data_IF_207465626906
#
_entry.id   IF_207465626906
#
_cell.length_a   1.000
_cell.length_b   1.000
_cell.length_c   1.000
_cell.angle_alpha   90.00
_cell.angle_beta   90.00
_cell.angle_gamma   90.00
#
_symmetry.space_group_name_H-M   'P 1'
#
loop_
_entity.id
_entity.type
_entity.pdbx_description
1 polymer ?
#
# COMPACT_ATOMS: atom_id res chain seq x y z
N UNK A 1 15.84 -7.96 25.85
CA UNK A 1 14.96 -7.01 25.23
C UNK A 1 14.19 -5.68 26.24
N UNK A 2 14.77 -4.59 26.39
CA UNK A 2 14.75 -3.70 27.52
C UNK A 2 12.81 -3.16 27.03
N UNK A 3 12.11 -3.03 28.06
CA UNK A 3 11.15 -2.45 28.18
C UNK A 3 10.85 -1.17 27.29
N UNK A 4 11.97 -0.48 26.97
CA UNK A 4 11.81 0.76 26.34
C UNK A 4 11.03 0.11 24.68
N UNK A 5 12.09 -0.96 24.38
CA UNK A 5 11.97 -1.47 22.28
C UNK A 5 10.48 -2.32 22.18
N UNK A 6 10.03 -2.54 23.04
CA UNK A 6 8.68 -3.02 23.17
C UNK A 6 7.41 -2.34 22.91
N UNK A 7 7.49 -0.66 23.31
CA UNK A 7 6.35 -0.19 23.33
C UNK A 7 6.37 0.40 21.96
N UNK A 8 7.01 0.87 21.43
CA UNK A 8 7.25 1.70 19.89
C UNK A 8 6.97 0.20 19.08
N UNK A 9 7.60 -0.78 19.07
CA UNK A 9 7.10 -1.94 18.41
C UNK A 9 5.63 -2.17 18.05
N UNK A 10 4.83 -2.48 19.90
CA UNK A 10 3.24 -2.16 19.99
C UNK A 10 2.66 -1.23 19.12
N UNK A 11 2.84 -0.19 19.71
CA UNK A 11 2.56 1.01 19.15
C UNK A 11 2.46 0.98 17.30
N UNK A 12 3.15 0.93 16.93
CA UNK A 12 3.50 0.48 15.60
C UNK A 12 2.24 -0.49 14.55
N UNK A 13 2.26 -2.25 15.51
CA UNK A 13 1.95 -2.79 15.65
C UNK A 13 0.19 -2.27 15.36
N UNK A 14 -0.46 -1.72 16.54
CA UNK A 14 -1.64 -1.31 16.91
C UNK A 14 -2.10 -0.56 15.53
N UNK A 15 -1.01 0.40 15.70
CA UNK A 15 -1.38 1.86 14.16
C UNK A 15 -1.71 0.56 12.59
N UNK A 16 -0.87 -0.30 12.24
CA UNK A 16 -0.94 -1.20 11.51
C UNK A 16 -2.40 -1.52 11.33
N UNK A 17 -2.87 -2.33 12.71
CA UNK A 17 -4.23 -2.72 12.73
C UNK A 17 -5.30 -1.77 12.78
N UNK A 18 -5.23 -0.59 12.62
CA UNK A 18 -6.16 0.51 12.74
C UNK A 18 -6.27 0.59 11.19
N UNK A 19 -5.23 0.82 10.33
CA UNK A 19 -5.19 1.33 9.29
C UNK A 19 -5.63 0.42 8.03
N UNK A 20 -5.07 -0.92 7.94
CA UNK A 20 -5.81 -2.19 7.29
C UNK A 20 -7.10 -2.47 8.33
N UNK A 21 -7.62 -2.92 9.43
CA UNK A 21 -8.80 -2.69 9.77
C UNK A 21 -9.48 -2.09 9.28
N UNK A 22 -9.63 -0.92 9.01
CA UNK A 22 -10.63 0.52 8.88
C UNK A 22 -10.79 0.49 7.21
N UNK A 23 -9.72 0.49 6.44
CA UNK A 23 -9.48 0.12 5.31
C UNK A 23 -10.06 -1.20 4.74
N UNK A 24 -10.33 -2.26 5.44
CA UNK A 24 -10.96 -3.66 4.86
C UNK A 24 -12.39 -2.91 5.08
N UNK A 25 -12.84 -2.59 6.55
CA UNK A 25 -14.30 -2.10 6.91
C UNK A 25 -14.59 -1.66 6.18
N UNK A 26 -13.85 -0.26 5.33
CA UNK A 26 -14.53 0.77 4.68
C UNK A 26 -14.98 0.35 3.80
N UNK A 27 -14.08 -0.72 2.87
CA UNK A 27 -14.53 -1.60 1.70
C UNK A 27 -15.00 -2.26 1.63
N UNK A 28 -15.28 -3.12 2.69
CA UNK A 28 -15.97 -4.15 3.22
C UNK A 28 -18.19 -2.97 3.04
N UNK A 29 -17.69 -2.43 4.12
CA UNK A 29 -19.10 -1.46 4.23
C UNK A 29 -19.91 -1.04 2.94
N UNK A 30 -19.21 -0.26 1.80
CA UNK A 30 -19.46 0.50 0.88
C UNK A 30 -19.62 -1.06 -0.57
N UNK A 31 -19.22 -2.15 -0.25
CA UNK A 31 -19.52 -2.88 -1.31
C UNK A 31 -20.89 -3.46 -0.88
N UNK A 32 -21.17 -3.93 0.40
CA UNK A 32 -22.15 -4.07 0.89
C UNK A 32 -23.72 -3.10 1.11
N UNK A 33 -23.09 -2.06 0.71
CA UNK A 33 -24.48 -0.80 0.53
C UNK A 33 -24.43 -0.28 -0.57
N UNK A 34 -23.47 -0.04 -1.24
CA UNK A 34 -23.66 0.62 -2.53
C UNK A 34 -23.93 -0.43 -3.74
N UNK A 35 -24.42 -0.34 -4.51
CA UNK A 35 -24.54 -1.13 -5.72
C UNK A 35 -23.27 -1.48 -6.29
N UNK A 36 -23.61 -2.85 -7.12
CA UNK A 36 -22.16 -3.05 -7.75
C UNK A 36 -21.50 -2.18 -8.54
N UNK A 37 -22.19 -1.00 -9.41
CA UNK A 37 -21.84 -0.70 -10.44
C UNK A 37 -20.81 0.50 -9.50
N UNK A 38 -22.06 1.64 -9.35
CA UNK A 38 -21.37 2.68 -8.05
C UNK A 38 -20.18 1.99 -7.32
N UNK A 39 -19.78 0.52 -6.87
CA UNK A 39 -18.43 0.27 -6.01
C UNK A 39 -17.69 0.28 -6.96
N UNK A 40 -17.69 -0.70 -8.26
CA UNK A 40 -17.03 0.07 -9.41
C UNK A 40 -16.11 0.88 -9.49
N UNK A 41 -16.82 2.11 -9.62
CA UNK A 41 -16.16 3.28 -10.10
C UNK A 41 -15.53 3.83 -8.62
N UNK A 42 -16.05 3.92 -7.63
CA UNK A 42 -15.42 3.90 -6.50
C UNK A 42 -14.18 3.37 -6.37
N UNK A 43 -13.73 2.12 -6.35
CA UNK A 43 -12.95 1.30 -6.51
C UNK A 43 -11.76 1.80 -7.36
N UNK A 44 -12.42 1.99 -8.50
CA UNK A 44 -11.34 2.71 -9.52
C UNK A 44 -10.34 4.09 -8.70
N UNK A 45 -11.54 4.55 -8.40
CA UNK A 45 -11.22 6.07 -8.18
C UNK A 45 -9.65 5.82 -7.21
N UNK A 46 -10.41 4.90 -6.02
CA UNK A 46 -9.47 4.98 -4.86
C UNK A 46 -7.98 4.36 -5.40
N UNK A 47 -8.20 3.20 -6.32
CA UNK A 47 -6.94 2.71 -6.92
C UNK A 47 -6.37 3.75 -7.53
N UNK A 48 -6.92 4.68 -8.33
CA UNK A 48 -5.74 6.36 -8.79
C UNK A 48 -5.31 6.69 -7.12
N UNK A 49 -6.22 7.33 -6.35
CA UNK A 49 -6.19 7.71 -4.88
C UNK A 49 -4.48 7.11 -4.10
N UNK A 50 -4.27 5.78 -5.06
CA UNK A 50 -3.21 4.49 -3.77
C UNK A 50 -2.24 5.14 -4.77
N UNK A 51 -2.50 5.22 -6.16
CA UNK A 51 -1.07 5.14 -7.06
C UNK A 51 -0.63 6.38 -6.70
N UNK A 52 -1.40 7.34 -6.61
CA UNK A 52 -0.78 9.34 -6.72
C UNK A 52 -0.35 8.88 -5.19
N UNK A 53 -0.69 8.40 -4.20
CA UNK A 53 0.09 8.41 -2.68
C UNK A 53 1.23 7.44 -2.97
N UNK A 54 1.39 6.73 -3.51
CA UNK A 54 2.90 5.66 -3.77
C UNK A 54 3.72 6.83 -4.55
N UNK A 55 3.39 7.42 -5.15
CA UNK A 55 4.09 8.50 -5.96
C UNK A 55 4.51 9.27 -4.95
N UNK A 56 3.57 10.31 -4.01
CA UNK A 56 3.26 11.22 -2.99
C UNK A 56 4.56 10.73 -1.96
N UNK A 57 4.42 9.82 -1.39
CA UNK A 57 5.48 8.71 -0.28
C UNK A 57 6.89 8.61 -1.29
N UNK A 58 6.80 8.65 -2.12
CA UNK A 58 8.45 8.60 -3.15
C UNK A 58 9.09 9.83 -2.73
N UNK A 59 8.30 10.85 -3.30
CA UNK A 59 8.95 12.02 -3.21
C UNK A 59 9.28 12.58 -2.18
N UNK A 60 7.87 12.65 -1.36
CA UNK A 60 7.53 13.52 0.05
C UNK A 60 8.32 12.40 1.17
N UNK A 61 7.35 11.68 1.35
CA UNK A 61 7.45 10.65 3.49
C UNK A 61 8.26 10.24 3.51
N UNK A 62 8.90 9.20 2.48
CA UNK A 62 10.00 8.26 2.33
C UNK A 62 11.48 9.04 2.67
N UNK A 63 11.54 9.84 1.69
CA UNK A 63 13.27 10.79 2.20
C UNK A 63 12.89 11.15 3.43
N UNK A 64 11.94 11.91 3.91
CA UNK A 64 11.40 12.15 4.97
C UNK A 64 11.73 11.36 6.69
N UNK A 65 11.72 10.48 6.12
CA UNK A 65 11.90 9.09 6.84
C UNK A 65 13.21 8.81 7.19
N UNK A 66 14.14 8.77 5.90
CA UNK A 66 15.29 8.87 6.13
C UNK A 66 16.46 9.53 6.20
N UNK A 67 16.30 10.87 5.84
CA UNK A 67 17.42 11.96 5.93
C UNK A 67 17.46 12.74 7.41
N UNK A 68 16.73 11.71 8.63
CA UNK A 68 16.83 12.95 9.52
C UNK A 68 18.19 12.99 10.21
N UNK A 69 18.46 14.44 11.10
CA UNK A 69 19.89 14.46 11.54
C UNK A 69 19.00 14.41 12.87
N UNK A 70 19.94 13.93 13.50
CA UNK A 70 19.78 13.42 14.76
C UNK A 70 20.58 14.51 15.85
N UNK A 71 21.48 15.15 15.55
CA UNK A 71 22.44 16.67 15.94
C UNK A 71 21.43 17.61 15.60
N UNK A 72 20.59 17.14 14.70
CA UNK A 72 19.65 18.56 13.98
C UNK A 72 18.60 18.67 14.03
N UNK A 73 17.63 18.10 15.05
CA UNK A 73 16.04 17.72 15.47
C UNK A 73 15.07 18.90 14.97
N UNK A 74 15.57 20.21 15.23
CA UNK A 74 15.25 21.22 14.05
C UNK A 74 14.56 21.27 12.48
N UNK A 75 15.53 20.79 11.85
CA UNK A 75 16.00 20.51 10.52
C UNK A 75 14.41 19.31 10.20
N UNK A 76 14.15 18.58 10.95
CA UNK A 76 13.11 17.87 10.21
C UNK A 76 11.81 18.51 10.31
N UNK A 77 11.39 19.56 11.31
CA UNK A 77 10.58 20.35 11.35
C UNK A 77 10.24 21.53 10.23
N UNK A 78 11.66 21.74 9.99
CA UNK A 78 11.54 23.00 9.03
C UNK A 78 12.03 21.80 7.70
N UNK A 79 12.30 20.80 7.05
CA UNK A 79 11.70 20.13 6.19
C UNK A 79 10.13 19.60 6.03
N UNK A 80 9.42 19.03 7.43
CA UNK A 80 7.68 19.24 7.09
C UNK A 80 7.43 20.24 6.65
N UNK A 81 7.88 21.57 7.19
CA UNK A 81 7.36 22.97 7.03
C UNK A 81 7.39 23.47 5.20
N UNK A 82 8.63 22.66 4.80
CA UNK A 82 9.06 23.24 3.64
C UNK A 82 8.02 22.21 2.37
N UNK A 83 7.87 20.85 3.14
CA UNK A 83 7.55 20.04 2.08
C UNK A 83 5.91 20.36 2.37
N UNK A 84 5.30 20.67 3.27
CA UNK A 84 3.84 21.11 3.24
C UNK A 84 3.64 22.34 2.08
N UNK A 85 4.04 23.12 2.18
CA UNK A 85 4.43 24.41 1.26
C UNK A 85 4.32 23.79 0.04
N UNK A 86 5.70 23.05 -0.25
CA UNK A 86 5.31 22.18 -1.46
C UNK A 86 3.91 21.29 -1.96
N UNK A 87 3.05 21.60 -1.24
CA UNK A 87 1.81 20.76 -1.56
C UNK A 87 1.07 21.60 -1.90
N UNK A 88 1.46 23.01 -2.28
CA UNK A 88 0.37 24.07 -3.05
C UNK A 88 0.55 23.52 -5.11
N UNK A 89 1.59 23.13 -4.95
CA UNK A 89 2.00 22.37 -6.40
C UNK A 89 1.72 21.15 -6.38
N UNK A 90 1.92 19.93 -5.68
CA UNK A 90 2.05 18.90 -5.78
C UNK A 90 0.61 18.30 -5.71
N UNK A 91 -0.58 18.83 -4.96
CA UNK A 91 -2.10 18.92 -4.83
C UNK A 91 -2.87 19.02 -6.27
N UNK A 92 -2.56 20.26 -6.86
CA UNK A 92 -2.65 20.41 -8.34
C UNK A 92 -2.50 19.69 -9.26
N UNK A 93 -1.22 19.71 -9.48
CA UNK A 93 -0.58 18.07 -10.28
C UNK A 93 -1.79 17.15 -9.91
N UNK A 94 -1.49 16.21 -8.82
CA UNK A 94 -2.14 15.14 -8.70
C UNK A 94 -3.86 14.72 -8.88
N UNK A 95 -4.01 16.36 -8.54
CA UNK A 95 -6.01 16.75 -8.81
C UNK A 95 -5.79 16.38 -10.17
N UNK A 96 -5.44 17.15 -11.43
CA UNK A 96 -5.00 17.13 -12.45
C UNK A 96 -4.79 15.89 -13.25
N UNK A 97 -4.15 14.94 -12.74
CA UNK A 97 -3.65 13.90 -12.97
C UNK A 97 -5.31 12.82 -12.73
N UNK A 98 -6.10 13.01 -11.81
CA UNK A 98 -7.51 12.49 -11.22
C UNK A 98 -8.31 12.64 -11.94
N UNK A 99 -8.06 14.32 -12.97
CA UNK A 99 -9.32 14.10 -13.65
C UNK A 99 -8.88 14.01 -15.12
N UNK A 100 -7.80 14.06 -15.50
CA UNK A 100 -7.48 13.46 -16.60
C UNK A 100 -7.85 11.63 -16.63
N UNK A 101 -7.54 11.22 -15.67
CA UNK A 101 -7.96 9.30 -15.64
C UNK A 101 -9.55 9.38 -15.46
N UNK A 102 -10.47 10.63 -14.67
CA UNK A 102 -11.74 10.44 -14.91
C UNK A 102 -12.60 10.90 -16.28
N UNK A 103 -11.65 11.38 -16.67
CA UNK A 103 -12.17 11.64 -18.30
C UNK A 103 -11.99 10.65 -19.61
N UNK A 104 -10.98 9.61 -18.69
CA UNK A 104 -10.51 8.31 -19.78
C UNK A 104 -11.29 7.35 -19.00
N UNK A 105 -12.16 7.60 -18.31
CA UNK A 105 -12.98 6.63 -17.74
C UNK A 105 -14.10 6.70 -17.57
N UNK A 106 -14.84 8.01 -18.46
CA UNK A 106 -15.70 8.23 -18.63
C UNK A 106 -17.11 8.64 -17.16
N UNK A 107 -15.84 9.17 -16.10
CA UNK A 107 -16.40 9.75 -14.45
C UNK A 107 -16.99 10.45 -14.30
N UNK A 108 -17.99 10.33 -13.01
CA UNK A 108 -19.01 11.32 -12.88
C UNK A 108 -18.20 12.73 -12.24
N UNK A 109 -18.25 13.62 -12.34
CA UNK A 109 -17.90 14.60 -11.90
C UNK A 109 -17.57 15.48 -10.24
N UNK A 110 -18.64 14.44 -9.88
CA UNK A 110 -18.76 14.58 -8.55
C UNK A 110 -18.14 13.88 -8.06
N UNK A 111 -17.79 12.51 -8.55
CA UNK A 111 -16.84 11.26 -7.62
C UNK A 111 -15.13 12.20 -7.67
N UNK A 112 -15.41 12.54 -8.94
CA UNK A 112 -13.79 12.81 -9.59
C UNK A 112 -13.17 14.45 -8.69
N UNK A 113 -14.21 15.22 -8.27
CA UNK A 113 -13.84 16.40 -7.21
C UNK A 113 -13.72 16.15 -6.25
N UNK A 114 -14.82 15.13 -5.41
CA UNK A 114 -14.48 14.58 -4.05
C UNK A 114 -13.31 14.11 -4.03
N UNK A 115 -12.52 12.94 -4.91
CA UNK A 115 -11.87 12.32 -5.15
C UNK A 115 -10.42 13.04 -5.21
N UNK A 116 -10.65 14.04 -5.74
CA UNK A 116 -9.43 15.10 -5.42
C UNK A 116 -9.52 15.89 -4.19
N UNK A 117 -10.04 16.24 -3.74
CA UNK A 117 -10.29 16.53 -2.49
C UNK A 117 -9.99 15.89 -1.11
N UNK A 118 -10.57 15.03 -1.30
CA UNK A 118 -9.93 13.56 -0.57
C UNK A 118 -8.37 13.23 -0.31
N UNK A 119 -7.61 13.29 -1.99
CA UNK A 119 -6.74 13.07 -2.30
C UNK A 119 -5.62 14.67 -1.77
N UNK A 120 -6.11 15.69 -1.88
CA UNK A 120 -5.74 16.41 -1.04
C UNK A 120 -5.25 16.42 0.51
N UNK A 121 -6.36 15.94 0.77
CA UNK A 121 -6.46 15.75 2.85
C UNK A 121 -5.50 14.87 2.92
N UNK A 122 -5.82 13.27 2.45
CA UNK A 122 -5.07 12.52 2.69
C UNK A 122 -3.19 12.94 2.15
N UNK A 123 -2.88 13.51 1.27
CA UNK A 123 -1.35 14.10 1.17
C UNK A 123 -0.80 14.76 2.52
N UNK A 124 -2.18 15.74 2.90
CA UNK A 124 -1.29 16.51 4.43
C UNK A 124 -1.88 15.64 5.48
N UNK A 125 -2.38 15.14 5.57
CA UNK A 125 -2.50 14.01 6.81
C UNK A 125 -1.27 12.89 6.98
N UNK A 126 -0.80 12.22 5.75
CA UNK A 126 -0.02 11.38 5.62
C UNK A 126 1.28 12.01 5.81
N UNK A 127 1.74 13.33 5.43
CA UNK A 127 2.73 14.06 5.51
C UNK A 127 3.04 14.06 7.04
N UNK A 128 1.78 14.97 7.68
CA UNK A 128 2.50 15.06 9.10
C UNK A 128 2.51 14.30 10.05
N UNK A 129 1.43 12.91 9.51
CA UNK A 129 1.93 11.66 10.31
C UNK A 129 3.02 11.09 10.18
N UNK A 130 3.90 11.11 9.14
CA UNK A 130 5.36 10.85 8.63
C UNK A 130 6.07 11.44 9.23
N UNK A 131 5.31 13.02 9.51
CA UNK A 131 6.81 13.75 10.61
C UNK A 131 6.62 13.06 12.05
N UNK A 132 5.78 12.39 13.15
CA UNK A 132 5.16 11.92 13.88
C UNK A 132 6.73 10.71 14.07
N UNK A 133 6.13 10.20 13.20
CA UNK A 133 7.38 8.72 12.98
C UNK A 133 8.69 9.54 12.79
N UNK A 134 9.34 10.07 12.10
CA UNK A 134 10.29 10.23 11.91
C UNK A 134 10.59 11.19 13.58
N UNK A 135 10.02 12.27 13.77
CA UNK A 135 10.23 12.51 15.24
C UNK A 135 10.21 11.55 16.24
N UNK A 136 10.01 10.22 16.33
CA UNK A 136 9.99 9.64 17.07
C UNK A 136 8.77 9.47 18.31
N UNK A 137 7.43 10.40 17.58
CA UNK A 137 6.54 10.61 18.15
C UNK A 137 5.00 9.55 18.20
N UNK A 138 5.44 8.56 18.06
CA UNK A 138 4.75 7.24 17.49
C UNK A 138 3.37 7.25 17.97
N UNK A 139 3.26 7.94 19.30
CA UNK A 139 1.83 8.14 20.15
C UNK A 139 0.94 8.54 19.42
N UNK A 140 1.29 10.12 18.67
CA UNK A 140 1.03 10.76 18.17
C UNK A 140 0.69 10.25 16.70
N UNK A 141 1.45 9.49 15.85
CA UNK A 141 1.00 8.74 14.32
C UNK A 141 -0.32 7.98 14.60
N UNK A 142 -0.06 7.19 15.70
CA UNK A 142 -1.31 6.38 16.49
C UNK A 142 -2.46 7.06 16.25
N UNK A 143 -3.03 8.09 16.95
CA UNK A 143 -4.08 8.99 17.44
C UNK A 143 -4.20 9.72 15.80
N UNK A 144 -3.08 10.35 14.83
CA UNK A 144 -3.47 11.04 13.69
C UNK A 144 -4.24 9.88 13.18
N UNK A 145 -3.87 8.36 13.16
CA UNK A 145 -4.35 7.54 12.34
C UNK A 145 -5.80 6.85 12.56
N UNK A 146 -5.97 6.79 14.00
CA UNK A 146 -7.89 6.64 14.62
C UNK A 146 -8.51 7.70 14.23
N UNK A 147 -8.19 9.35 13.93
CA UNK A 147 -8.48 10.03 13.77
C UNK A 147 -9.14 10.23 12.49
N UNK A 148 -7.88 9.80 11.82
CA UNK A 148 -8.34 9.34 10.15
C UNK A 148 -9.18 8.45 9.16
N UNK A 149 -9.13 7.36 10.36
CA UNK A 149 -9.67 6.25 9.84
C UNK A 149 -10.84 5.34 10.26
N UNK A 150 -10.87 5.44 11.99
CA UNK A 150 -11.89 5.48 12.71
C UNK A 150 -12.46 6.36 12.47
N UNK A 151 -12.64 7.67 12.37
CA UNK A 151 -13.28 9.01 11.98
C UNK A 151 -14.25 8.81 10.37
N UNK A 152 -13.43 8.55 9.56
CA UNK A 152 -14.31 8.13 8.33
C UNK A 152 -15.43 7.34 8.26
N UNK A 153 -14.92 5.47 9.36
CA UNK A 153 -16.46 4.93 9.73
C UNK A 153 -17.51 5.94 10.39
N UNK A 154 -16.90 6.67 11.27
CA UNK A 154 -17.71 6.93 12.21
C UNK A 154 -18.66 7.82 11.34
N UNK A 155 -18.62 8.77 9.94
CA UNK A 155 -19.06 9.64 8.88
C UNK A 155 -19.62 8.77 8.12
N UNK A 156 -19.28 7.44 7.61
CA UNK A 156 -19.71 6.50 6.60
C UNK A 156 -21.06 6.17 7.13
N UNK A 157 -20.53 5.39 8.14
CA UNK A 157 -21.83 4.64 8.60
C UNK A 157 -23.36 5.64 9.07
N UNK A 158 -23.52 6.63 9.31
CA UNK A 158 -25.04 7.62 9.25
C UNK A 158 -24.80 7.70 7.81
N UNK A 159 -24.71 8.25 6.70
CA UNK A 159 -24.57 8.16 5.83
C UNK A 159 -25.04 7.11 5.16
N UNK A 160 -24.71 5.98 4.95
CA UNK A 160 -25.11 4.51 4.71
C UNK A 160 -26.85 4.63 5.19
N UNK A 161 -27.10 4.59 5.96
CA UNK A 161 -28.09 4.11 7.19
C UNK A 161 -29.16 5.16 6.42
N UNK A 162 -28.75 6.73 6.50
CA UNK A 162 -29.77 7.53 5.77
C UNK A 162 -29.98 7.70 4.37
N UNK A 163 -29.56 6.64 3.67
CA UNK A 163 -29.14 6.42 2.52
C UNK A 163 -29.07 7.63 1.48
N UNK A 164 -27.78 8.23 1.77
CA UNK A 164 -27.03 9.51 1.42
C UNK A 164 -25.77 8.83 0.78
N UNK A 165 -25.44 7.69 0.91
CA UNK A 165 -23.97 7.16 0.75
C UNK A 165 -23.99 6.86 -1.05
N UNK A 166 -23.34 7.21 -2.01
CA UNK A 166 -22.41 7.40 -3.04
C UNK A 166 -21.46 7.08 -2.93
N UNK A 167 -20.59 6.71 -3.80
CA UNK A 167 -19.15 7.16 -4.28
C UNK A 167 -18.40 7.98 -4.38
N UNK A 168 -18.66 9.44 -3.87
CA UNK A 168 -18.51 10.87 -3.96
C UNK A 168 -19.07 11.33 -2.54
N UNK A 169 -19.91 10.96 -2.08
CA UNK A 169 -19.91 10.94 -0.38
C UNK A 169 -19.32 10.33 0.12
N UNK A 170 -18.69 9.03 -0.04
CA UNK A 170 -17.64 8.20 0.63
C UNK A 170 -15.97 8.62 0.44
N UNK A 171 -16.00 9.27 -0.59
CA UNK A 171 -14.70 10.14 -0.54
C UNK A 171 -14.50 11.35 0.15
N UNK A 172 -15.66 12.18 0.26
CA UNK A 172 -16.19 12.77 1.02
C UNK A 172 -15.91 13.31 2.56
N UNK A 173 -16.39 11.64 2.74
CA UNK A 173 -16.78 11.26 4.76
C UNK A 173 -14.70 11.21 5.09
N UNK A 174 -13.84 10.03 3.82
CA UNK A 174 -12.93 9.86 3.96
C UNK A 174 -12.16 11.62 4.14
N UNK A 175 -12.44 12.34 3.10
CA UNK A 175 -11.77 13.54 3.18
C UNK A 175 -11.93 14.84 4.94
N UNK A 176 -13.07 14.21 5.37
CA UNK A 176 -13.39 15.17 6.77
C UNK A 176 -12.40 14.72 7.62
N UNK A 177 -12.05 13.29 7.82
CA UNK A 177 -11.51 12.80 8.69
C UNK A 177 -9.93 12.88 8.67
N UNK A 178 -9.54 12.51 7.14
CA UNK A 178 -8.52 13.10 7.12
C UNK A 178 -8.08 14.59 7.33
N UNK A 179 -8.75 15.56 7.22
CA UNK A 179 -8.87 17.26 7.14
C UNK A 179 -8.38 17.02 8.93
N UNK A 180 -9.66 16.90 9.55
CA UNK A 180 -9.57 16.93 10.84
C UNK A 180 -8.28 16.15 11.17
N UNK A 181 -7.73 15.03 11.27
CA UNK A 181 -6.75 14.53 11.41
C UNK A 181 -5.32 15.67 10.99
N UNK A 182 -5.52 16.21 10.21
CA UNK A 182 -4.38 16.35 9.37
C UNK A 182 -4.22 18.31 10.69
N UNK A 183 -5.67 19.04 10.77
CA UNK A 183 -5.62 20.00 11.44
C UNK A 183 -5.35 19.90 12.97
N UNK A 184 -5.80 18.85 13.34
CA UNK A 184 -5.03 18.46 14.96
C UNK A 184 -3.74 18.24 15.13
N UNK A 185 -2.97 17.33 13.90
CA UNK A 185 -1.62 17.50 14.14
C UNK A 185 -0.43 18.44 14.11
N UNK A 186 -1.18 19.24 13.36
CA UNK A 186 -0.44 21.30 13.10
C UNK A 186 -0.25 21.84 14.26
N UNK A 187 -1.44 21.31 14.96
CA UNK A 187 -1.76 22.08 16.60
C UNK A 187 -1.25 21.16 17.99
N UNK A 188 -0.73 19.76 17.14
CA UNK A 188 0.12 19.30 18.30
C UNK A 188 1.45 19.41 17.99
N UNK A 189 2.23 19.88 16.73
CA UNK A 189 3.22 19.78 16.55
C UNK A 189 4.02 21.36 16.60
N UNK A 190 3.17 22.16 16.40
CA UNK A 190 2.83 23.66 17.35
C UNK A 190 3.57 24.08 18.46
N UNK A 191 2.86 22.57 19.74
CA UNK A 191 2.72 22.83 20.85
C UNK A 191 3.64 22.00 21.33
N UNK A 192 4.71 20.98 20.56
CA UNK A 192 5.42 19.97 20.75
C UNK A 192 6.61 20.77 20.54
N UNK A 193 6.99 21.14 19.20
CA UNK A 193 8.28 21.11 18.48
C UNK A 193 8.51 22.98 18.78
N UNK A 194 9.77 23.22 19.09
CA UNK A 194 9.62 24.54 18.95
C UNK A 194 10.49 24.93 17.38
N UNK A 195 10.14 26.31 17.13
CA UNK A 195 10.22 26.95 15.88
C UNK A 195 11.67 26.15 15.47
N UNK A 196 11.83 26.67 14.55
CA UNK A 196 13.26 26.29 13.12
C UNK A 196 14.16 27.00 13.49
N UNK A 197 15.37 26.55 14.01
CA UNK A 197 16.40 27.93 14.12
C UNK A 197 16.66 28.23 12.82
N UNK A 198 16.49 27.34 11.86
CA UNK A 198 16.69 28.23 10.22
C UNK A 198 15.13 27.53 9.40
N UNK A 199 14.57 28.54 8.41
CA UNK A 199 14.21 27.48 7.22
C UNK A 199 14.62 27.28 6.34
N UNK A 200 14.01 25.90 5.87
CA UNK A 200 14.42 25.57 4.67
C UNK A 200 13.60 25.84 3.48
N UNK A 201 14.13 26.33 2.22
CA UNK A 201 13.08 26.64 1.13
C UNK A 201 12.45 24.80 0.16
N UNK A 202 11.79 25.01 -0.10
CA UNK A 202 11.02 23.90 -1.18
C UNK A 202 12.38 23.21 -1.96
N UNK A 203 12.88 24.00 -2.63
CA UNK A 203 13.88 23.59 -3.32
C UNK A 203 15.24 22.81 -2.98
N UNK A 204 15.32 23.52 -2.01
CA UNK A 204 16.66 22.85 -1.26
C UNK A 204 16.19 21.28 -0.45
N UNK A 205 15.21 21.43 -0.32
CA UNK A 205 14.53 20.02 0.67
C UNK A 205 14.35 18.86 -0.44
N UNK A 206 13.76 19.71 -1.63
CA UNK A 206 13.66 18.42 -2.92
C UNK A 206 15.20 18.13 -3.30
N UNK A 207 16.27 18.93 -3.87
CA UNK A 207 16.99 19.10 -4.45
C UNK A 207 18.19 17.97 -3.31
N UNK A 208 17.83 17.80 -2.00
CA UNK A 208 18.39 16.79 -1.24
C UNK A 208 18.07 15.50 -1.45
N UNK A 209 16.16 15.96 -1.66
CA UNK A 209 15.56 14.18 -1.24
C UNK A 209 15.68 13.80 -2.96
N UNK A 210 16.10 14.37 -3.51
CA UNK A 210 15.94 13.84 -5.42
C UNK A 210 16.91 12.78 -5.47
N UNK A 211 17.89 12.34 -5.21
CA UNK A 211 18.56 11.06 -5.56
C UNK A 211 18.54 10.38 -4.90
N UNK A 212 17.36 9.76 -3.85
CA UNK A 212 16.81 9.15 -3.25
C UNK A 212 15.30 9.26 -4.28
N UNK A 213 14.79 9.84 -4.14
CA UNK A 213 13.32 9.87 -4.51
C UNK A 213 13.07 9.51 -6.28
N UNK A 214 14.13 10.11 -6.81
CA UNK A 214 13.98 9.39 -8.41
C UNK A 214 13.84 7.08 -8.25
N UNK A 215 14.77 6.66 -7.47
CA UNK A 215 14.65 5.13 -7.74
C UNK A 215 13.20 4.91 -6.96
N UNK A 216 13.09 5.72 -5.74
CA UNK A 216 11.64 5.48 -4.80
C UNK A 216 10.58 5.21 -6.24
N UNK A 217 10.65 6.32 -6.81
CA UNK A 217 9.31 6.53 -8.30
C UNK A 217 9.44 5.28 -8.81
N UNK A 218 10.53 5.14 -9.39
CA UNK A 218 11.04 3.38 -10.31
C UNK A 218 10.58 2.71 -9.47
N UNK A 219 10.75 2.31 -8.17
CA UNK A 219 9.91 0.92 -7.77
C UNK A 219 8.77 1.21 -7.41
N UNK A 220 8.05 2.53 -7.37
CA UNK A 220 6.71 2.68 -7.05
C UNK A 220 5.98 1.98 -8.68
N UNK A 221 7.05 2.52 -9.67
CA UNK A 221 6.03 2.11 -11.06
C UNK A 221 6.04 0.56 -11.66
N UNK A 222 7.00 -0.02 -11.00
CA UNK A 222 7.68 -1.50 -10.92
C UNK A 222 6.43 -2.17 -10.61
N UNK A 223 6.23 -1.70 -9.17
CA UNK A 223 5.31 -2.17 -8.26
C UNK A 223 4.13 -2.59 -9.03
N UNK A 224 3.69 -1.13 -9.43
CA UNK A 224 2.58 -0.99 -9.94
C UNK A 224 2.29 -1.71 -11.34
N UNK A 225 2.97 -1.72 -11.96
CA UNK A 225 3.02 -1.93 -13.54
C UNK A 225 3.32 -4.39 -12.91
N UNK A 226 3.55 -4.46 -12.05
CA UNK A 226 3.78 -5.80 -11.78
C UNK A 226 2.08 -6.61 -11.28
N UNK A 227 1.48 -6.11 -10.53
CA UNK A 227 0.43 -6.52 -10.44
C UNK A 227 -1.04 -5.84 -10.10
N UNK A 228 -0.38 -4.70 -9.70
CA UNK A 228 -2.22 -3.37 -9.34
C UNK A 228 -2.52 -2.62 -10.36
N UNK A 229 -2.48 -3.28 -11.88
CA UNK A 229 -3.27 -2.37 -12.91
C UNK A 229 -4.10 -3.14 -13.24
N UNK A 230 -4.37 -4.70 -12.81
CA UNK A 230 -5.10 -5.35 -13.13
C UNK A 230 -6.89 -4.75 -13.32
N UNK A 231 -7.35 -4.21 -12.29
CA UNK A 231 -8.67 -3.51 -12.15
C UNK A 231 -8.51 -2.59 -13.14
N UNK A 232 -7.54 -1.92 -13.76
CA UNK A 232 -7.88 -0.99 -14.90
C UNK A 232 -8.18 -1.46 -15.84
N UNK A 233 -7.17 -2.69 -15.91
CA UNK A 233 -7.42 -3.17 -17.18
C UNK A 233 -8.65 -4.05 -17.32
N UNK A 234 -9.89 -4.14 -16.27
CA UNK A 234 -11.02 -4.95 -16.46
C UNK A 234 -11.47 -3.86 -16.62
N UNK A 235 -11.46 -2.41 -16.78
CA UNK A 235 -12.53 -1.79 -17.83
C UNK A 235 -13.39 -1.68 -18.53
N UNK A 236 -13.01 -2.08 -19.51
CA UNK A 236 -13.80 -2.56 -20.74
C UNK A 236 -14.63 -3.79 -20.78
N UNK A 237 -14.81 -4.40 -19.47
CA UNK A 237 -15.44 -5.50 -19.41
C UNK A 237 -16.76 -4.90 -18.44
N UNK A 238 -16.79 -3.33 -17.67
CA UNK A 238 -17.54 -2.86 -17.04
C UNK A 238 -17.42 -2.55 -15.93
N UNK A 239 -18.23 -2.33 -15.04
CA UNK A 239 -17.82 -1.45 -13.64
C UNK A 239 -18.02 -2.70 -12.41
N UNK A 240 -18.80 -3.51 -12.84
CA UNK A 240 -18.94 -4.72 -12.32
C UNK A 240 -17.80 -5.59 -12.09
N UNK A 241 -17.34 -5.98 -13.13
CA UNK A 241 -16.03 -6.37 -13.04
C UNK A 241 -14.81 -6.17 -11.97
N UNK A 242 -14.81 -4.85 -12.20
CA UNK A 242 -13.73 -3.85 -11.33
C UNK A 242 -14.14 -4.06 -10.11
N UNK A 243 -15.57 -3.92 -9.28
CA UNK A 243 -16.04 -4.00 -8.16
C UNK A 243 -15.94 -6.09 -8.07
N UNK A 244 -16.13 -6.75 -8.57
CA UNK A 244 -15.93 -8.26 -8.20
C UNK A 244 -14.37 -8.43 -7.93
N UNK A 245 -13.53 -7.59 -8.48
CA UNK A 245 -12.23 -7.96 -8.56
C UNK A 245 -11.66 -7.55 -7.45
N UNK A 246 -11.77 -6.06 -7.26
CA UNK A 246 -11.58 -5.20 -5.96
C UNK A 246 -11.63 -6.09 -4.21
N UNK A 247 -13.41 -6.77 -4.41
CA UNK A 247 -13.59 -7.35 -3.52
C UNK A 247 -13.00 -8.50 -2.95
N UNK A 248 -12.68 -9.40 -4.04
CA UNK A 248 -11.32 -10.02 -4.05
C UNK A 248 -9.92 -9.27 -3.18
N UNK A 249 -9.40 -8.86 -4.01
CA UNK A 249 -8.52 -7.81 -3.44
C UNK A 249 -8.19 -7.48 -1.91
N UNK A 250 -9.46 -7.22 -1.92
CA UNK A 250 -9.58 -6.53 -0.43
C UNK A 250 -9.87 -7.64 0.71
N UNK A 251 -10.44 -9.16 0.33
CA UNK A 251 -10.36 -10.00 1.05
C UNK A 251 -8.49 -10.79 1.06
N UNK A 252 -7.97 -10.82 0.11
CA UNK A 252 -6.59 -11.17 -0.11
C UNK A 252 -5.21 -10.02 0.91
N UNK A 253 -6.09 -8.45 0.37
CA UNK A 253 -4.94 -8.05 1.77
C UNK A 253 -4.83 -8.22 3.64
N UNK A 254 -5.91 -9.42 3.93
CA UNK A 254 -5.75 -10.40 4.89
C UNK A 254 -4.39 -10.60 5.58
N UNK A 255 -3.68 -11.90 4.02
CA UNK A 255 -2.35 -12.06 3.88
C UNK A 255 -1.52 -10.59 3.56
N UNK A 256 -1.93 -9.61 3.08
CA UNK A 256 -1.35 -8.30 3.12
C UNK A 256 -0.51 -7.92 4.49
N UNK A 257 -1.00 -8.12 5.59
CA UNK A 257 -0.49 -7.99 6.81
C UNK A 257 0.58 -8.78 7.23
N UNK A 258 0.60 -9.84 6.94
CA UNK A 258 1.84 -10.93 6.93
C UNK A 258 2.70 -10.42 6.13
N UNK A 259 2.83 -10.56 5.04
CA UNK A 259 3.51 -10.29 3.64
C UNK A 259 3.97 -8.36 4.36
N UNK A 260 3.40 -7.87 5.15
CA UNK A 260 3.84 -6.33 5.39
C UNK A 260 4.91 -6.59 6.34
N UNK A 261 4.71 -7.63 7.33
CA UNK A 261 5.22 -7.81 8.75
C UNK A 261 6.32 -8.45 8.16
N UNK A 262 6.31 -9.04 7.14
CA UNK A 262 7.81 -10.16 6.50
C UNK A 262 8.69 -8.85 5.84
N UNK A 263 8.35 -8.09 5.24
CA UNK A 263 9.02 -7.12 4.42
C UNK A 263 9.27 -6.24 5.97
N UNK A 264 9.01 -5.84 6.74
CA UNK A 264 9.39 -4.82 7.62
C UNK A 264 10.43 -5.50 8.52
N UNK A 265 10.32 -6.50 9.20
CA UNK A 265 10.59 -7.30 9.98
C UNK A 265 11.87 -8.40 9.96
N UNK A 266 11.57 -8.98 8.62
CA UNK A 266 12.91 -10.22 8.11
C UNK A 266 14.19 -9.49 7.75
N UNK A 267 14.47 -8.17 6.76
CA UNK A 267 15.62 -7.80 6.49
C UNK A 267 16.64 -7.31 8.09
N UNK A 268 15.94 -6.85 8.73
CA UNK A 268 17.01 -6.39 9.86
C UNK A 268 17.59 -7.49 10.56
N UNK A 269 16.88 -8.86 10.82
CA UNK A 269 16.74 -10.08 11.32
C UNK A 269 17.99 -10.56 11.01
N UNK A 270 17.51 -10.91 9.39
CA UNK A 270 18.98 -11.54 8.80
C UNK A 270 19.74 -10.80 8.44
N UNK A 271 20.45 -9.56 8.45
CA UNK A 271 21.05 -9.22 7.89
C UNK A 271 22.13 -9.29 9.41
N UNK A 272 21.46 -8.71 11.03
CA UNK A 272 21.82 -9.42 11.82
C UNK A 272 22.68 -11.00 11.90
N UNK A 273 21.71 -11.89 11.65
CA UNK A 273 22.26 -13.28 11.74
C UNK A 273 23.83 -13.50 10.45
N UNK A 274 23.25 -12.59 9.08
CA UNK A 274 24.50 -12.79 8.31
C UNK A 274 26.01 -12.05 9.30
N UNK A 275 25.76 -10.97 9.95
CA UNK A 275 26.74 -10.86 10.71
C UNK A 275 27.72 -11.30 11.67
N UNK A 276 26.85 -11.73 12.51
CA UNK A 276 27.05 -12.40 13.90
C UNK A 276 27.50 -14.09 13.51
N UNK A 277 26.65 -14.53 12.62
CA UNK A 277 26.38 -16.19 12.76
C UNK A 277 27.03 -16.97 11.28
N UNK A 278 27.05 -15.60 10.64
CA UNK A 278 27.77 -15.91 8.75
C UNK A 278 27.16 -16.63 8.23
N UNK A 279 27.37 -17.24 6.84
CA UNK A 279 26.72 -17.39 5.46
C UNK A 279 26.00 -18.59 5.59
N UNK A 280 26.22 -19.36 6.68
CA UNK A 280 25.72 -21.02 6.37
C UNK A 280 24.59 -20.80 7.64
N UNK A 281 24.75 -19.95 8.62
CA UNK A 281 23.69 -19.69 9.51
C UNK A 281 22.47 -18.89 8.54
N UNK A 282 23.00 -17.73 7.65
CA UNK A 282 21.91 -17.15 7.01
C UNK A 282 21.00 -17.90 6.49
N UNK A 283 21.38 -19.10 5.52
CA UNK A 283 20.95 -19.75 4.31
C UNK A 283 20.11 -20.99 4.88
N UNK A 284 20.05 -21.23 6.65
CA UNK A 284 19.22 -22.29 6.84
C UNK A 284 18.45 -20.91 7.49
N UNK A 285 18.84 -19.74 7.79
CA UNK A 285 17.31 -18.51 8.34
C UNK A 285 16.01 -18.73 6.98
N UNK A 286 16.97 -18.41 5.73
CA UNK A 286 16.44 -18.30 4.82
C UNK A 286 15.42 -19.62 4.58
N UNK A 287 16.16 -20.91 4.33
CA UNK A 287 15.06 -21.84 3.99
C UNK A 287 14.35 -22.09 4.97
N UNK A 288 14.07 -22.18 6.16
CA UNK A 288 13.08 -22.17 7.27
C UNK A 288 12.25 -20.79 6.94
N UNK A 289 12.61 -19.59 7.04
CA UNK A 289 11.53 -18.71 6.68
C UNK A 289 10.93 -19.02 5.73
N UNK A 290 11.34 -19.08 4.33
CA UNK A 290 10.93 -19.43 3.14
C UNK A 290 9.90 -20.69 3.25
N UNK A 291 10.43 -22.01 4.02
CA UNK A 291 9.54 -22.83 4.19
C UNK A 291 8.32 -22.45 5.01
N UNK A 292 8.59 -22.19 6.14
CA UNK A 292 7.50 -21.19 6.56
C UNK A 292 6.26 -20.62 6.14
N UNK A 293 6.84 -19.10 5.30
CA UNK A 293 6.22 -18.54 4.53
C UNK A 293 5.25 -19.40 3.07
N UNK A 294 6.07 -20.82 2.60
CA UNK A 294 5.37 -21.33 1.59
C UNK A 294 4.21 -22.31 2.26
N UNK A 295 4.31 -22.66 3.72
CA UNK A 295 3.25 -23.55 4.30
C UNK A 295 2.33 -22.52 5.28
N UNK A 296 2.59 -21.06 4.93
CA UNK A 296 1.70 -20.38 5.59
C UNK A 296 0.43 -19.92 4.62
N UNK A 297 1.64 -19.59 3.13
CA UNK A 297 0.91 -19.31 1.57
C UNK A 297 -0.10 -20.93 1.35
N UNK A 298 0.51 -21.83 1.46
CA UNK A 298 -0.24 -22.61 0.88
C UNK A 298 -1.35 -23.23 1.48
N UNK A 299 -1.59 -22.90 3.20
CA UNK A 299 -2.83 -23.29 4.20
C UNK A 299 -3.56 -22.11 3.51
N UNK A 300 -3.13 -20.60 3.20
CA UNK A 300 -4.35 -19.59 2.74
C UNK A 300 -4.69 -20.11 1.63
N UNK A 301 -4.11 -20.62 0.74
CA UNK A 301 -4.71 -20.94 -0.65
C UNK A 301 -5.96 -21.77 -0.47
N UNK A 302 -5.44 -23.05 0.14
CA UNK A 302 -6.17 -23.93 0.77
C UNK A 302 -7.94 -23.86 1.07
N UNK A 303 -7.48 -22.40 2.91
CA UNK A 303 -8.63 -22.23 3.26
C UNK A 303 -9.73 -21.71 2.18
N UNK A 304 -8.78 -20.86 0.86
CA UNK A 304 -9.74 -19.64 0.12
C UNK A 304 -10.52 -20.87 -0.72
N UNK A 305 -9.66 -21.72 -1.12
CA UNK A 305 -10.24 -22.25 -2.48
C UNK A 305 -11.79 -22.95 -1.52
N UNK A 306 -11.99 -23.41 -0.17
CA UNK A 306 -13.03 -24.33 0.53
C UNK A 306 -14.04 -23.20 1.06
N UNK A 307 -13.66 -21.55 1.68
CA UNK A 307 -14.19 -21.14 1.86
C UNK A 307 -14.76 -19.76 1.24
N UNK A 308 -13.95 -19.49 -0.08
CA UNK A 308 -14.17 -18.64 -0.81
C UNK A 308 -15.60 -18.51 -1.20
N UNK A 309 -16.79 -18.84 -1.52
CA UNK A 309 -18.23 -18.68 -1.49
C UNK A 309 -19.24 -18.50 -0.09
N UNK A 310 -18.89 -19.28 0.76
CA UNK A 310 -19.43 -18.92 1.71
C UNK A 310 -18.62 -17.47 2.84
N UNK A 311 -17.58 -17.31 2.66
CA UNK A 311 -17.05 -15.99 2.88
C UNK A 311 -17.92 -14.95 2.03
N UNK A 312 -17.85 -15.04 1.01
CA UNK A 312 -18.35 -13.83 0.24
C UNK A 312 -19.60 -13.95 0.45
N UNK A 313 -20.65 -14.77 0.70
CA UNK A 313 -21.85 -14.75 0.53
C UNK A 313 -22.11 -14.25 2.15
N UNK A 314 -21.04 -14.27 3.31
CA UNK A 314 -21.51 -14.00 4.89
C UNK A 314 -21.42 -12.42 4.77
N UNK A 315 -20.35 -11.87 4.30
CA UNK A 315 -19.49 -10.71 4.56
C UNK A 315 -20.39 -9.88 3.35
N UNK A 316 -20.36 -10.13 1.54
CA UNK A 316 -21.26 -9.43 0.87
C UNK A 316 -22.91 -9.47 0.54
N UNK A 317 -23.93 -10.56 1.41
CA UNK A 317 -24.52 -10.68 1.00
C UNK A 317 -25.24 -11.36 -0.28
N UNK A 318 -24.36 -12.06 -0.96
CA UNK A 318 -24.64 -12.96 -2.23
C UNK A 318 -24.05 -11.95 -3.00
N UNK A 319 -23.80 -11.16 -3.15
CA UNK A 319 -23.80 -10.04 -4.29
C UNK A 319 -22.53 -10.32 -4.91
N UNK A 320 -21.25 -11.61 -4.44
CA UNK A 320 -20.14 -11.10 -5.22
C UNK A 320 -19.66 -13.11 -5.37
N UNK A 321 -20.62 -13.73 -5.31
CA UNK A 321 -20.22 -15.50 -5.02
C UNK A 321 -19.79 -15.72 -6.52
N UNK A 322 -20.05 -15.29 -7.52
CA UNK A 322 -19.72 -15.45 -8.69
C UNK A 322 -18.14 -15.19 -8.65
N UNK A 323 -17.35 -14.21 -7.89
CA UNK A 323 -16.29 -13.84 -7.76
C UNK A 323 -15.67 -15.24 -7.33
N UNK A 324 -15.86 -16.12 -6.43
CA UNK A 324 -15.14 -17.15 -5.84
C UNK A 324 -13.99 -18.20 -5.90
N UNK A 325 -14.10 -18.29 -7.44
CA UNK A 325 -13.02 -18.66 -8.56
C UNK A 325 -12.29 -17.93 -8.55
N UNK A 326 -12.27 -16.52 -9.10
CA UNK A 326 -11.56 -15.72 -9.11
C UNK A 326 -10.46 -15.48 -7.96
N UNK A 327 -11.18 -14.88 -6.84
CA UNK A 327 -10.56 -15.39 -5.08
C UNK A 327 -9.98 -16.29 -5.15
N UNK A 328 -10.45 -17.60 -5.70
CA UNK A 328 -9.34 -18.60 -5.76
C UNK A 328 -8.02 -18.90 -6.30
N UNK A 329 -8.08 -18.40 -7.40
CA UNK A 329 -6.89 -18.32 -8.32
C UNK A 329 -6.22 -16.75 -7.78
N UNK A 330 -6.90 -15.77 -7.43
CA UNK A 330 -5.73 -14.65 -6.79
C UNK A 330 -4.95 -15.17 -5.57
N UNK A 331 -5.51 -15.89 -4.66
CA UNK A 331 -5.10 -16.42 -4.15
C UNK A 331 -3.62 -17.41 -4.11
N UNK A 332 -3.40 -17.46 -4.91
CA UNK A 332 -2.26 -18.45 -5.45
C UNK A 332 -1.38 -17.14 -5.68
N UNK A 333 -1.30 -15.95 -6.36
CA UNK A 333 -0.72 -14.84 -6.68
C UNK A 333 -0.21 -14.25 -4.89
N UNK A 334 -1.53 -14.03 -4.40
CA UNK A 334 -1.40 -13.68 -2.97
C UNK A 334 0.16 -14.72 -2.55
N UNK A 335 0.17 -16.28 -2.41
CA UNK A 335 0.86 -17.00 -1.70
C UNK A 335 2.43 -16.41 -2.32
N UNK A 336 2.44 -16.39 -3.93
CA UNK A 336 3.61 -16.22 -4.25
C UNK A 336 3.86 -14.61 -4.25
N UNK A 337 3.25 -13.53 -3.84
CA UNK A 337 3.65 -12.63 -3.15
C UNK A 337 4.43 -12.16 -2.18
N UNK A 338 3.61 -13.29 -0.70
CA UNK A 338 4.33 -13.13 0.35
C UNK A 338 5.91 -14.05 0.29
N UNK A 339 5.96 -14.92 -0.98
CA UNK A 339 7.11 -16.22 -1.00
C UNK A 339 8.10 -14.71 -1.82
N UNK A 340 7.74 -14.21 -2.37
CA UNK A 340 8.54 -13.01 -3.05
C UNK A 340 8.89 -11.97 -2.18
N UNK A 341 8.54 -11.51 -1.17
CA UNK A 341 8.64 -10.51 -0.36
C UNK A 341 10.01 -11.21 0.72
N UNK A 342 9.72 -12.74 0.85
CA UNK A 342 10.36 -13.39 2.00
C UNK A 342 11.79 -13.16 1.41
N UNK A 343 12.08 -13.84 0.04
CA UNK A 343 13.07 -13.51 -0.81
C UNK A 343 13.66 -12.03 -1.23
N UNK A 344 13.04 -10.56 -1.56
CA UNK A 344 12.99 -9.34 -1.48
C UNK A 344 13.84 -9.06 0.04
N UNK A 345 13.38 -9.59 1.22
CA UNK A 345 13.66 -9.11 2.09
C UNK A 345 15.10 -9.65 2.38
N UNK A 346 15.43 -11.46 2.05
CA UNK A 346 16.73 -11.40 2.67
C UNK A 346 18.22 -11.08 1.09
N UNK A 347 17.15 -10.62 -0.04
CA UNK A 347 17.92 -9.85 -0.93
C UNK A 347 18.20 -8.29 -0.03
N UNK A 348 17.65 -7.84 0.68
CA UNK A 348 17.77 -6.40 1.18
C UNK A 348 18.75 -6.54 2.12
N UNK A 349 19.04 -7.67 2.96
CA UNK A 349 19.49 -8.24 3.66
C UNK A 349 21.22 -8.30 3.24
N UNK A 350 21.51 -9.01 2.03
CA UNK A 350 22.43 -9.44 1.19
C UNK A 350 23.07 -7.44 0.78
N UNK A 351 22.82 -6.26 0.56
CA UNK A 351 22.16 -5.08 0.21
C UNK A 351 22.02 -5.28 -1.16
N UNK A 352 21.23 -5.71 -1.74
CA UNK A 352 20.58 -5.84 -2.75
C UNK A 352 18.90 -5.17 -3.10
N UNK A 353 19.18 -4.18 -3.39
CA UNK A 353 17.71 -3.49 -3.80
C UNK A 353 17.82 -3.26 -5.72
N UNK A 354 18.73 -3.63 -6.07
CA UNK A 354 18.19 -3.74 -7.30
C UNK A 354 17.65 -5.03 -8.03
N UNK A 355 17.58 -6.09 -7.34
CA UNK A 355 17.08 -7.21 -7.71
C UNK A 355 15.61 -7.16 -7.86
N UNK A 356 14.88 -6.31 -6.78
CA UNK A 356 13.64 -6.13 -6.19
C UNK A 356 12.80 -5.30 -7.65
N UNK A 357 13.79 -4.29 -8.16
CA UNK A 357 13.46 -3.02 -9.33
C UNK A 357 13.25 -4.94 -10.50
N UNK A 358 14.49 -5.28 -11.00
CA UNK A 358 14.05 -6.41 -12.04
C UNK A 358 13.04 -6.84 -11.63
N UNK A 359 12.67 -7.71 -10.53
CA UNK A 359 11.71 -8.83 -10.35
C UNK A 359 10.53 -8.13 -10.63
N UNK A 360 10.52 -6.74 -10.58
CA UNK A 360 8.91 -6.42 -10.52
C UNK A 360 8.76 -6.11 -12.38
N UNK A 361 10.02 -5.54 -12.64
CA UNK A 361 10.07 -5.27 -14.16
C UNK A 361 9.51 -6.39 -14.62
N UNK A 362 10.17 -7.42 -14.29
CA UNK A 362 10.01 -8.90 -15.06
C UNK A 362 8.13 -9.12 -15.24
N UNK A 363 7.54 -8.81 -13.81
CA UNK A 363 6.44 -8.73 -13.68
C UNK A 363 5.43 -7.68 -14.56
N UNK A 364 5.93 -6.90 -14.80
CA UNK A 364 5.43 -5.57 -15.18
C UNK A 364 5.20 -6.19 -16.84
N UNK A 365 6.78 -6.56 -17.31
CA UNK A 365 6.44 -7.39 -18.78
C UNK A 365 5.56 -8.41 -18.97
N UNK A 366 5.21 -9.49 -18.41
CA UNK A 366 4.14 -10.79 -18.00
C UNK A 366 2.62 -9.90 -17.93
N UNK A 367 2.26 -8.98 -17.24
CA UNK A 367 1.06 -8.34 -17.04
C UNK A 367 0.69 -7.55 -18.51
N UNK A 368 1.79 -6.91 -18.86
CA UNK A 368 1.13 -6.40 -20.57
C UNK A 368 1.90 -7.27 -21.85
N UNK A 369 1.94 -8.52 -21.44
CA UNK A 369 2.24 -9.62 -22.86
C UNK A 369 1.00 -10.42 -22.56
N UNK A 370 1.30 -11.74 -21.39
CA UNK A 370 0.03 -12.87 -21.40
C UNK A 370 -0.71 -12.47 -20.24
N UNK A 371 -0.36 -11.25 -19.60
CA UNK A 371 -1.54 -10.61 -18.83
C UNK A 371 -3.02 -10.26 -19.69
N UNK A 372 -2.33 -9.40 -20.35
CA UNK A 372 -3.72 -8.62 -21.72
C UNK A 372 -4.11 -9.94 -22.52
N UNK A 373 -3.38 -10.67 -23.19
CA UNK A 373 -3.76 -11.90 -23.65
C UNK A 373 -4.79 -12.65 -23.63
N UNK A 374 -4.36 -13.01 -21.78
CA UNK A 374 -4.89 -13.93 -20.97
C UNK A 374 -6.78 -13.02 -20.28
N UNK A 375 -6.52 -11.68 -20.48
CA UNK A 375 -7.85 -11.23 -20.52
C UNK A 375 -8.67 -11.28 -21.55
N UNK A 376 -8.61 -10.88 -22.28
CA UNK A 376 -8.92 -11.26 -24.15
C UNK A 376 -9.66 -12.73 -23.84
N UNK A 377 -8.53 -13.09 -23.75
CA UNK A 377 -9.48 -14.77 -23.84
C UNK A 377 -10.69 -15.17 -22.96
N UNK A 378 -10.37 -15.02 -21.53
CA UNK A 378 -10.90 -15.08 -20.32
C UNK A 378 -11.35 -14.48 -19.39
N UNK A 379 -11.51 -13.19 -19.91
CA UNK A 379 -12.48 -11.92 -19.44
C UNK A 379 -11.93 -11.83 -17.72
N UNK A 380 -12.82 -11.74 -17.15
CA UNK A 380 -12.08 -11.76 -15.82
C UNK A 380 -11.26 -12.64 -14.69
N UNK A 381 -11.37 -14.28 -15.64
CA UNK A 381 -10.73 -15.30 -14.71
C UNK A 381 -8.88 -15.16 -15.84
N UNK A 382 -8.89 -14.58 -16.94
CA UNK A 382 -7.89 -14.02 -17.24
C UNK A 382 -7.15 -13.03 -16.37
N UNK A 383 -7.66 -11.96 -15.98
CA UNK A 383 -6.99 -11.29 -15.20
C UNK A 383 -6.50 -11.54 -13.98
N UNK A 384 -7.20 -12.22 -13.14
CA UNK A 384 -7.15 -13.08 -12.21
C UNK A 384 -5.39 -14.34 -12.91
N UNK A 385 -5.49 -14.86 -13.45
CA UNK A 385 -4.42 -15.68 -13.94
C UNK A 385 -3.58 -14.92 -14.27
N UNK A 386 -3.71 -13.95 -14.53
CA UNK A 386 -2.08 -13.14 -15.20
C UNK A 386 -1.85 -12.39 -13.81
N UNK A 387 -2.71 -11.74 -13.19
CA UNK A 387 -1.77 -11.49 -11.89
C UNK A 387 -1.27 -12.30 -11.47
N UNK A 388 -1.43 -13.91 -11.27
CA UNK A 388 -1.28 -14.67 -10.56
C UNK A 388 0.15 -14.97 -11.03
N UNK A 389 0.48 -15.45 -12.05
CA UNK A 389 1.19 -15.25 -12.58
C UNK A 389 2.55 -14.41 -13.01
N UNK A 390 2.08 -12.97 -12.59
CA UNK A 390 3.01 -12.10 -12.92
C UNK A 390 4.05 -12.22 -11.93
N UNK A 391 2.71 -12.07 -10.27
CA UNK A 391 3.57 -12.10 -8.92
C UNK A 391 4.44 -13.55 -8.78
N UNK A 392 4.08 -14.75 -9.73
CA UNK A 392 5.06 -15.82 -9.70
C UNK A 392 6.34 -15.49 -10.31
N UNK A 393 6.25 -14.72 -11.43
CA UNK A 393 7.28 -14.11 -12.02
C UNK A 393 7.79 -13.32 -10.98
N UNK A 394 7.70 -12.18 -10.53
CA UNK A 394 8.27 -11.57 -9.61
C UNK A 394 8.79 -12.35 -8.79
N UNK A 395 8.31 -13.73 -7.91
CA UNK A 395 8.45 -14.31 -7.10
C UNK A 395 9.94 -15.19 -7.42
N UNK A 396 10.06 -15.61 -8.45
CA UNK A 396 10.90 -16.92 -9.58
C UNK A 396 12.07 -16.18 -9.72
N UNK A 397 11.86 -14.75 -10.00
CA UNK A 397 12.87 -14.00 -10.75
C UNK A 397 13.79 -13.46 -9.10
N UNK A 398 13.23 -12.99 -8.17
CA UNK A 398 13.38 -12.58 -6.98
C UNK A 398 14.53 -13.78 -6.22
N UNK A 399 13.69 -15.00 -6.08
CA UNK A 399 14.74 -16.66 -6.01
C UNK A 399 15.72 -16.62 -6.18
N UNK A 400 15.72 -16.27 -8.28
CA UNK A 400 16.73 -16.93 -8.82
C UNK A 400 18.20 -15.76 -8.59
N UNK A 401 17.93 -14.55 -8.18
CA UNK A 401 18.62 -13.49 -7.79
C UNK A 401 19.37 -13.59 -6.50
N UNK A 402 18.52 -14.26 -5.44
CA UNK A 402 19.28 -14.26 -4.07
C UNK A 402 20.16 -15.46 -3.60
N UNK A 403 19.64 -16.33 -4.64
CA UNK A 403 20.33 -17.52 -4.79
C UNK A 403 21.58 -17.91 -5.31
N UNK A 404 21.55 -16.98 -6.40
CA UNK A 404 22.78 -16.63 -7.17
C UNK A 404 23.76 -15.87 -6.31
N UNK A 405 23.20 -15.21 -5.68
CA UNK A 405 24.07 -14.19 -4.81
C UNK A 405 24.82 -14.98 -3.96
N UNK A 406 23.89 -15.92 -3.44
CA UNK A 406 24.32 -16.59 -2.31
C UNK A 406 25.60 -17.60 -2.96
N UNK A 407 25.17 -18.11 -4.02
CA UNK A 407 26.18 -19.03 -4.49
C UNK A 407 27.34 -18.17 -4.24
N UNK A 408 28.04 -16.82 -4.94
CA UNK A 408 28.88 -16.20 -5.21
C UNK A 408 29.47 -15.73 -3.51
N UNK A 409 29.08 -16.29 -2.57
CA UNK A 409 29.57 -15.93 -1.27
C UNK A 409 30.46 -16.88 -0.83
N UNK A 410 30.12 -17.92 -1.36
CA UNK A 410 31.03 -19.55 -1.19
C UNK A 410 32.25 -19.78 -2.34
N UNK A 411 32.10 -18.96 -3.13
CA UNK A 411 33.07 -19.01 -4.21
C UNK A 411 34.11 -17.74 -4.16
#
# INVERSE_FOLDING_TARGET
MTNEAIRPGLLALADQVVVSGCNFLTALFLARTLDSDSFGHYSLAFLVCLFLSGLHRAVFTQPMAVLQDRDRPWLQLARARALLEAHWVAIPVAGSLVAVCGLFLDADVCLVASAIIFLACMFLQETARRFFYASGAHELALWNDIISYIGQLVVLLPLGVLGYLSPASAFLAMAASSLLAFLLALRWIERTHPEPAADLSVTEVIEEQWPLSKWLLATVLAIWGAGQLYPFLLVPLGPVAVASFSVCLNLLNLLGLITQSVANCVPGNAATILQRDGSAAFRRDLLRTSLLAGCAGGLFVVAVRWFAEPVLHFLYGGRYDSAADILGTLSIGAACSLMGTVFGAYALALHDSRSGLFSNLGATVMTFTVGLWLIGNHAMQGAALGTSLSLATAMTLQAMFVLHRLRRMNA
#
